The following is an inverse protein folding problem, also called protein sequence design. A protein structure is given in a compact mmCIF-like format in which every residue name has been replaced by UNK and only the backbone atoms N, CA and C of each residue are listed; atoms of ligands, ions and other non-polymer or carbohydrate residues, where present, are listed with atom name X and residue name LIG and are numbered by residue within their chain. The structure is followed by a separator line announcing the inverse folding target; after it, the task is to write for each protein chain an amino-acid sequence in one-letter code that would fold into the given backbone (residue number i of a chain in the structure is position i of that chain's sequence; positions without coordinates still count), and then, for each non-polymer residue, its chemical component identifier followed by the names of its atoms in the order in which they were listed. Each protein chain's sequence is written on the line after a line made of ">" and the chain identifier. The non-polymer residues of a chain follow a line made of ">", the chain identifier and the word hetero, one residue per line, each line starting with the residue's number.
data_IF_109543016946
#
_entry.id   IF_109543016946
#
_cell.length_a   1.000
_cell.length_b   1.000
_cell.length_c   1.000
_cell.angle_alpha   90.00
_cell.angle_beta   90.00
_cell.angle_gamma   90.00
#
_symmetry.space_group_name_H-M   'P 1'
#
loop_
_entity.id
_entity.type
_entity.pdbx_description
1 polymer ?
#
# COMPACT_ATOMS: atom_id res chain seq x y z
N UNK A 1 -48.38 -10.03 15.73
CA UNK A 1 -46.79 -9.56 15.28
C UNK A 1 -46.26 -10.13 16.14
N UNK A 2 -45.17 -10.98 15.19
CA UNK A 2 -44.42 -12.38 15.93
C UNK A 2 -43.01 -11.52 16.04
N UNK A 3 -42.83 -11.24 17.28
CA UNK A 3 -41.17 -10.58 17.78
C UNK A 3 -40.19 -11.08 17.27
N UNK A 4 -39.63 -10.27 16.16
CA UNK A 4 -38.29 -10.79 15.97
C UNK A 4 -37.00 -10.76 16.71
N UNK A 5 -36.69 -11.90 17.43
CA UNK A 5 -35.47 -11.74 18.48
C UNK A 5 -34.57 -11.07 17.20
N UNK A 6 -34.01 -9.80 18.09
CA UNK A 6 -32.67 -8.65 17.79
C UNK A 6 -31.57 -10.30 17.28
N UNK A 7 -30.80 -9.74 16.58
CA UNK A 7 -29.74 -10.23 15.90
C UNK A 7 -28.69 -10.08 17.64
N UNK A 8 -27.86 -11.63 18.02
CA UNK A 8 -27.36 -11.93 18.47
C UNK A 8 -26.17 -11.11 18.47
N UNK A 9 -25.65 -10.92 19.79
CA UNK A 9 -24.39 -9.90 20.51
C UNK A 9 -23.91 -8.89 20.52
N UNK A 10 -24.26 -7.92 21.23
CA UNK A 10 -23.46 -6.97 21.64
C UNK A 10 -22.34 -8.13 22.55
N UNK A 11 -21.34 -8.00 22.22
CA UNK A 11 -20.50 -8.84 22.74
C UNK A 11 -20.40 -8.14 24.21
N UNK A 12 -20.60 -9.15 25.34
CA UNK A 12 -20.51 -8.74 26.66
C UNK A 12 -19.30 -7.91 26.89
N UNK A 13 -18.41 -6.55 26.99
CA UNK A 13 -17.70 -6.05 27.16
C UNK A 13 -16.82 -4.74 25.73
N UNK A 14 -17.97 -4.76 25.04
CA UNK A 14 -18.35 -3.14 24.22
C UNK A 14 -18.49 -2.61 24.38
N UNK A 15 -17.37 -1.15 24.13
CA UNK A 15 -17.99 -0.03 24.66
C UNK A 15 -19.86 0.51 24.58
N UNK A 16 -20.49 1.32 24.58
CA UNK A 16 -22.18 1.65 24.24
C UNK A 16 -22.02 2.72 23.69
N UNK A 17 -20.18 3.52 23.59
CA UNK A 17 -20.07 4.43 22.75
C UNK A 17 -19.71 4.13 21.25
N UNK A 18 -19.39 2.77 20.90
CA UNK A 18 -18.95 2.37 19.88
C UNK A 18 -20.18 2.16 18.89
N UNK A 19 -19.32 2.12 17.48
CA UNK A 19 -20.92 1.12 16.71
C UNK A 19 -21.00 0.24 16.63
N UNK A 20 -22.82 -0.13 16.08
CA UNK A 20 -22.99 -1.55 16.25
C UNK A 20 -22.49 -1.98 15.11
N UNK A 21 -22.11 -3.38 15.32
CA UNK A 21 -21.71 -4.22 14.23
C UNK A 21 -23.01 -5.58 13.95
N UNK A 22 -23.48 -5.62 12.93
CA UNK A 22 -24.27 -6.90 12.54
C UNK A 22 -23.65 -7.41 11.43
N UNK A 23 -24.00 -9.08 11.66
CA UNK A 23 -23.45 -9.95 10.37
C UNK A 23 -25.17 -10.06 9.79
N UNK A 24 -24.59 -9.69 8.76
CA UNK A 24 -25.98 -9.50 7.43
C UNK A 24 -25.98 -11.36 6.92
N UNK A 25 -26.94 -11.78 5.88
CA UNK A 25 -26.79 -12.64 5.04
C UNK A 25 -26.42 -11.92 3.52
N UNK A 26 -26.89 -11.42 3.00
CA UNK A 26 -26.89 -10.86 1.86
C UNK A 26 -26.73 -9.16 2.15
N UNK A 27 -26.58 -8.39 1.08
CA UNK A 27 -26.53 -7.16 1.10
C UNK A 27 -26.79 -6.75 -0.82
N UNK A 28 -27.67 -6.26 -0.83
CA UNK A 28 -27.37 -5.47 -2.63
C UNK A 28 -26.06 -5.09 -3.09
N UNK A 29 -25.70 -4.37 -2.45
CA UNK A 29 -23.87 -4.11 -3.15
C UNK A 29 -22.92 -5.02 -3.01
N UNK A 30 -23.37 -6.17 -2.30
CA UNK A 30 -22.41 -7.52 -1.50
C UNK A 30 -22.53 -8.51 -2.88
N UNK A 31 -22.18 -9.18 -4.15
CA UNK A 31 -22.31 -9.91 -4.90
C UNK A 31 -21.90 -11.43 -4.50
N UNK A 32 -22.69 -12.32 -4.64
CA UNK A 32 -21.74 -13.88 -4.00
C UNK A 32 -21.72 -14.08 -2.36
N UNK A 33 -21.89 -15.38 -2.39
CA UNK A 33 -21.87 -15.51 -0.40
C UNK A 33 -20.48 -15.29 -0.20
N UNK A 34 -20.76 -14.91 0.80
CA UNK A 34 -19.44 -14.49 1.55
C UNK A 34 -19.95 -13.42 3.06
N UNK A 35 -18.99 -13.39 4.02
CA UNK A 35 -19.59 -12.84 5.20
C UNK A 35 -19.86 -11.47 5.41
N UNK A 36 -21.12 -10.41 5.55
CA UNK A 36 -21.05 -9.37 5.52
C UNK A 36 -21.42 -8.48 7.12
N UNK A 37 -20.67 -7.85 6.83
CA UNK A 37 -20.98 -6.86 7.97
C UNK A 37 -21.03 -5.18 7.74
N UNK A 38 -21.95 -4.79 8.88
CA UNK A 38 -23.00 -3.51 8.58
C UNK A 38 -22.64 -2.99 10.06
N UNK A 39 -21.85 -2.24 10.05
CA UNK A 39 -21.54 -1.38 10.93
C UNK A 39 -22.15 -0.02 11.24
N UNK A 40 -23.10 0.21 11.91
CA UNK A 40 -24.02 1.32 12.14
C UNK A 40 -23.84 2.19 12.87
N UNK A 41 -23.59 3.30 12.60
CA UNK A 41 -22.71 4.63 13.52
C UNK A 41 -23.64 5.43 12.77
N UNK A 42 -22.95 7.04 13.47
CA UNK A 42 -23.01 8.56 12.62
C UNK A 42 -21.99 9.30 12.25
N UNK A 43 -22.03 9.67 11.44
CA UNK A 43 -21.13 10.06 10.52
C UNK A 43 -20.59 11.87 11.15
N UNK A 44 -21.48 12.40 12.40
CA UNK A 44 -21.36 13.75 12.97
C UNK A 44 -19.27 13.94 13.30
N UNK A 45 -19.33 14.45 13.43
CA UNK A 45 -17.77 14.85 13.59
C UNK A 45 -17.47 14.81 15.47
N UNK A 46 -18.56 14.96 15.77
CA UNK A 46 -18.72 14.91 17.62
C UNK A 46 -18.68 13.69 17.51
N UNK A 47 -19.57 12.59 17.20
CA UNK A 47 -19.47 11.30 17.52
C UNK A 47 -18.34 10.39 17.01
N UNK A 48 -17.81 10.88 15.82
CA UNK A 48 -16.49 10.22 15.43
C UNK A 48 -15.74 10.36 16.02
N UNK A 49 -15.47 12.02 16.72
CA UNK A 49 -14.15 12.24 17.57
C UNK A 49 -14.56 11.41 18.64
N UNK A 50 -15.90 11.14 19.43
CA UNK A 50 -16.14 10.27 20.71
C UNK A 50 -15.74 8.99 20.79
N UNK A 51 -15.83 8.10 19.33
CA UNK A 51 -15.44 7.44 19.27
C UNK A 51 -13.86 6.91 19.23
N UNK A 52 -12.70 7.76 18.31
CA UNK A 52 -11.38 7.98 17.89
C UNK A 52 -10.78 7.88 19.72
N UNK A 53 -11.23 8.68 20.70
CA UNK A 53 -11.39 8.87 21.54
C UNK A 53 -11.46 8.05 22.32
N UNK A 54 -12.83 7.02 22.31
CA UNK A 54 -12.79 5.46 23.36
C UNK A 54 -11.57 5.11 22.13
N UNK A 55 -11.82 4.49 21.45
CA UNK A 55 -10.48 3.38 20.65
C UNK A 55 -9.06 3.93 20.41
N UNK A 56 -8.52 4.63 20.47
CA UNK A 56 -7.42 5.43 20.50
C UNK A 56 -6.03 5.03 21.04
N UNK A 57 -6.56 5.36 23.39
CA UNK A 57 -5.98 4.84 23.97
C UNK A 57 -6.03 3.29 24.29
N UNK A 58 -6.78 2.67 23.54
CA UNK A 58 -6.92 1.04 23.86
C UNK A 58 -5.60 0.12 23.38
N UNK A 59 -4.67 -0.63 23.88
CA UNK A 59 -4.14 -1.28 23.24
C UNK A 59 -4.87 -2.56 22.59
N UNK A 60 -4.09 -2.92 21.48
CA UNK A 60 -4.22 -3.84 20.33
C UNK A 60 -4.64 -5.50 21.57
N UNK A 61 -5.84 -6.00 21.75
CA UNK A 61 -5.46 -7.84 22.08
C UNK A 61 -4.42 -8.31 22.24
N UNK A 62 -3.91 -9.06 23.39
CA UNK A 62 -3.21 -9.94 22.88
C UNK A 62 -3.33 -11.08 22.31
N UNK A 63 -4.64 -11.55 22.06
CA UNK A 63 -4.63 -12.56 21.67
C UNK A 63 -6.58 -12.84 21.61
N UNK A 64 -6.69 -14.26 20.75
CA UNK A 64 -7.95 -13.61 20.42
C UNK A 64 -9.09 -14.22 21.77
N UNK A 65 -8.91 -14.22 22.84
CA UNK A 65 -9.12 -14.41 23.88
C UNK A 65 -9.93 -12.90 24.37
N UNK A 66 -9.18 -12.22 24.55
CA UNK A 66 -8.88 -11.31 25.62
C UNK A 66 -9.81 -10.68 24.25
N UNK A 67 -9.46 -10.59 23.04
CA UNK A 67 -9.81 -9.91 21.95
C UNK A 67 -11.58 -9.97 22.14
N UNK A 68 -12.50 -10.96 22.60
CA UNK A 68 -13.75 -11.17 22.63
C UNK A 68 -14.33 -10.34 23.58
N UNK A 69 -13.49 -10.98 24.74
CA UNK A 69 -13.83 -10.19 26.13
C UNK A 69 -13.96 -8.73 26.41
N UNK A 70 -13.10 -8.01 25.27
CA UNK A 70 -13.03 -6.63 25.08
C UNK A 70 -13.87 -5.92 23.97
N UNK A 71 -15.06 -7.20 23.55
CA UNK A 71 -15.88 -6.74 22.79
C UNK A 71 -15.63 -6.54 21.47
N UNK A 72 -14.19 -6.81 20.64
CA UNK A 72 -13.85 -6.67 19.41
C UNK A 72 -14.73 -8.02 18.46
N UNK A 73 -15.03 -7.38 17.30
CA UNK A 73 -15.06 -8.40 16.19
C UNK A 73 -14.79 -9.15 15.60
N UNK A 74 -14.15 -10.83 15.67
CA UNK A 74 -13.63 -11.15 15.08
C UNK A 74 -13.65 -11.28 13.53
N UNK A 75 -13.04 -11.09 13.06
CA UNK A 75 -13.24 -11.12 11.28
C UNK A 75 -11.99 -12.11 10.91
N UNK A 76 -12.25 -13.51 10.22
CA UNK A 76 -11.67 -13.76 9.08
C UNK A 76 -11.40 -13.55 7.90
N UNK A 77 -10.02 -13.10 7.67
CA UNK A 77 -9.89 -12.76 6.30
C UNK A 77 -10.11 -13.46 5.48
N UNK A 78 -9.21 -14.74 5.64
CA UNK A 78 -10.11 -16.00 4.77
C UNK A 78 -10.80 -16.00 4.11
N UNK A 79 -12.26 -15.50 4.58
CA UNK A 79 -13.78 -15.83 4.24
C UNK A 79 -13.87 -14.63 3.16
N UNK A 80 -12.90 -13.79 3.26
CA UNK A 80 -13.05 -12.50 2.09
C UNK A 80 -14.10 -11.33 2.41
N UNK A 81 -14.27 -11.40 4.22
CA UNK A 81 -15.37 -10.36 4.47
C UNK A 81 -15.82 -9.25 3.81
N UNK A 82 -16.79 -8.71 3.94
CA UNK A 82 -17.14 -7.53 3.31
C UNK A 82 -17.36 -6.18 4.97
N UNK A 83 -17.22 -4.86 4.98
CA UNK A 83 -17.84 -4.63 5.75
C UNK A 83 -18.17 -3.14 5.29
N UNK A 84 -19.12 -3.03 5.67
CA UNK A 84 -20.09 -1.73 5.67
C UNK A 84 -20.71 -0.78 6.23
N UNK A 85 -20.24 0.23 6.00
CA UNK A 85 -20.97 1.12 7.12
C UNK A 85 -22.25 2.27 6.74
N UNK A 86 -23.14 1.73 7.69
CA UNK A 86 -24.32 2.61 7.50
C UNK A 86 -24.23 3.82 8.28
N UNK A 87 -24.53 5.06 7.95
CA UNK A 87 -24.92 6.39 8.79
C UNK A 87 -26.58 6.10 8.89
N UNK A 88 -26.32 6.26 10.58
CA UNK A 88 -27.52 6.36 11.47
C UNK A 88 -27.97 7.48 11.52
N UNK A 89 -27.65 8.95 10.93
CA UNK A 89 -28.02 9.83 10.52
C UNK A 89 -29.01 10.42 9.15
N UNK A 90 -27.99 9.46 8.39
CA UNK A 90 -28.37 9.83 7.07
C UNK A 90 -30.13 8.79 7.03
N UNK A 91 -30.02 8.43 5.44
CA UNK A 91 -31.36 7.71 4.77
C UNK A 91 -31.68 6.68 5.37
N UNK A 92 -30.36 5.67 5.99
CA UNK A 92 -30.43 4.48 6.20
C UNK A 92 -31.18 3.43 5.76
N UNK A 93 -30.98 3.99 4.06
CA UNK A 93 -31.11 2.67 3.23
C UNK A 93 -30.07 2.20 2.91
N UNK A 94 -30.44 0.91 2.48
CA UNK A 94 -29.27 -0.34 2.52
C UNK A 94 -28.16 0.36 1.06
N UNK A 95 -29.19 0.59 0.20
CA UNK A 95 -28.41 1.27 -0.96
C UNK A 95 -27.37 2.11 -1.18
N UNK A 96 -27.71 2.69 0.04
CA UNK A 96 -26.45 4.11 0.72
C UNK A 96 -25.43 3.53 1.29
N UNK A 97 -25.26 2.35 1.85
CA UNK A 97 -24.03 1.79 2.53
C UNK A 97 -22.65 2.02 1.92
N UNK A 98 -21.83 2.25 2.99
CA UNK A 98 -20.54 2.42 2.52
C UNK A 98 -19.86 1.49 2.51
N UNK A 99 -18.67 0.58 1.23
CA UNK A 99 -18.06 -0.11 1.59
C UNK A 99 -16.58 0.28 2.51
N UNK A 100 -16.45 0.38 3.74
CA UNK A 100 -15.15 0.78 4.00
C UNK A 100 -14.28 0.21 4.32
N UNK A 101 -14.28 -1.76 5.28
CA UNK A 101 -13.56 -2.60 4.60
C UNK A 101 -13.77 -3.78 4.30
N UNK A 102 -12.87 -4.43 3.24
CA UNK A 102 -13.18 -5.36 2.56
C UNK A 102 -11.70 -6.44 2.19
N UNK A 103 -11.57 -7.49 2.12
CA UNK A 103 -10.77 -8.53 2.51
C UNK A 103 -10.37 -9.58 1.63
N UNK A 104 -9.09 -9.94 0.92
CA UNK A 104 -9.40 -10.80 -0.34
C UNK A 104 -8.05 -11.90 0.22
N UNK A 105 -9.10 -13.12 0.38
CA UNK A 105 -7.86 -14.12 1.19
C UNK A 105 -7.24 -14.75 -0.13
N UNK A 106 -7.40 -14.52 -1.40
CA UNK A 106 -6.36 -15.17 -2.57
C UNK A 106 -5.00 -14.24 -2.31
N UNK A 107 -4.80 -13.39 -1.63
CA UNK A 107 -3.28 -12.83 -1.41
C UNK A 107 -2.48 -13.92 -0.98
N UNK A 108 -2.93 -14.19 0.01
CA UNK A 108 -2.64 -15.21 1.62
C UNK A 108 -2.30 -16.61 0.92
N UNK A 109 -3.41 -16.66 0.60
CA UNK A 109 -3.36 -18.28 -0.01
C UNK A 109 -3.85 -19.25 0.80
N UNK A 110 -3.83 -20.64 0.84
CA UNK A 110 -4.19 -21.45 1.87
C UNK A 110 -3.26 -21.40 3.02
N UNK A 111 -4.08 -21.33 4.48
CA UNK A 111 -3.20 -20.93 5.62
C UNK A 111 -2.35 -21.55 6.16
N UNK A 112 -2.18 -23.26 6.02
CA UNK A 112 -0.84 -24.33 5.90
C UNK A 112 -0.03 -23.72 5.21
N UNK A 113 0.12 -23.08 4.15
CA UNK A 113 1.12 -22.62 3.26
C UNK A 113 1.99 -21.70 3.67
N UNK A 114 1.11 -20.91 4.71
CA UNK A 114 1.40 -19.44 4.67
C UNK A 114 3.12 -19.55 5.70
N UNK A 115 3.93 -18.64 5.67
CA UNK A 115 4.90 -18.48 6.44
C UNK A 115 5.23 -16.88 6.27
N UNK A 116 5.81 -17.05 8.18
CA UNK A 116 6.56 -15.69 8.54
C UNK A 116 7.32 -14.60 7.49
N UNK A 117 8.10 -15.82 6.89
CA UNK A 117 9.45 -15.25 6.49
C UNK A 117 8.87 -15.40 4.83
N UNK A 118 9.70 -14.35 3.68
CA UNK A 118 9.00 -14.21 2.75
C UNK A 118 9.55 -16.09 1.89
N UNK A 119 8.65 -16.13 1.04
CA UNK A 119 8.39 -17.42 -0.07
C UNK A 119 10.28 -17.58 -0.38
N UNK A 120 10.58 -19.12 -0.49
CA UNK A 120 11.63 -19.52 -1.09
C UNK A 120 11.50 -20.50 -1.96
N UNK A 121 12.73 -20.30 -2.76
CA UNK A 121 12.22 -20.97 -3.97
C UNK A 121 13.60 -22.27 -3.58
N UNK A 122 12.89 -23.56 -3.66
CA UNK A 122 13.87 -24.83 -3.59
C UNK A 122 13.82 -25.21 -4.90
N UNK A 123 15.64 -25.10 -5.25
CA UNK A 123 16.05 -25.29 -6.30
C UNK A 123 15.71 -27.16 -6.83
N UNK A 124 15.70 -27.87 -5.42
CA UNK A 124 15.44 -29.14 -5.45
C UNK A 124 13.77 -29.86 -6.05
N UNK A 125 13.22 -28.95 -5.65
CA UNK A 125 11.55 -29.77 -6.03
C UNK A 125 11.08 -28.59 -7.32
N UNK A 126 11.67 -27.61 -7.60
CA UNK A 126 11.32 -26.37 -8.75
C UNK A 126 10.05 -25.49 -7.80
N UNK A 127 9.94 -25.69 -6.53
CA UNK A 127 8.72 -24.53 -6.26
C UNK A 127 9.24 -23.58 -5.39
N UNK A 128 8.31 -22.97 -4.83
CA UNK A 128 7.99 -21.95 -3.79
C UNK A 128 7.50 -22.38 -2.07
N UNK A 129 8.21 -22.36 -1.31
CA UNK A 129 7.53 -22.46 0.13
C UNK A 129 7.71 -21.50 0.76
N UNK A 130 6.80 -21.59 1.85
CA UNK A 130 6.55 -20.33 2.69
C UNK A 130 5.91 -19.39 2.20
N UNK A 131 6.03 -18.29 2.44
CA UNK A 131 5.75 -16.72 2.51
C UNK A 131 4.14 -16.43 1.93
N UNK A 132 3.87 -15.88 1.01
CA UNK A 132 2.20 -15.77 0.96
C UNK A 132 1.91 -15.98 -0.64
N UNK A 133 0.62 -16.76 -0.74
CA UNK A 133 0.42 -16.93 -2.07
C UNK A 133 0.81 -16.16 -3.35
N UNK A 134 0.39 -14.99 -3.04
CA UNK A 134 1.48 -13.95 -4.21
C UNK A 134 3.12 -13.70 -4.50
N UNK A 135 3.46 -14.59 -3.15
CA UNK A 135 5.52 -14.63 -3.38
C UNK A 135 5.97 -15.59 -3.93
N UNK A 136 4.77 -16.57 -3.74
CA UNK A 136 5.27 -18.24 -4.35
C UNK A 136 4.94 -18.32 -6.02
N UNK A 137 5.42 -17.29 -6.56
CA UNK A 137 5.14 -17.12 -8.36
C UNK A 137 6.70 -16.30 -8.79
N UNK A 138 6.98 -16.68 -9.91
CA UNK A 138 8.01 -16.63 -10.33
C UNK A 138 8.50 -15.19 -10.98
N UNK A 139 7.14 -14.68 -10.77
CA UNK A 139 6.73 -13.32 -10.78
C UNK A 139 6.94 -12.06 -10.04
N UNK A 140 6.42 -12.58 -8.60
CA UNK A 140 6.60 -11.79 -7.59
C UNK A 140 7.82 -11.89 -6.58
N UNK A 141 8.93 -10.61 -7.80
CA UNK A 141 10.36 -10.22 -7.70
C UNK A 141 10.33 -8.68 -6.75
N UNK A 142 11.06 -8.85 -5.31
CA UNK A 142 10.85 -7.48 -4.78
C UNK A 142 12.31 -6.95 -5.78
N UNK A 143 12.21 -5.24 -4.93
CA UNK A 143 13.07 -4.55 -5.22
C UNK A 143 14.33 -4.75 -4.68
N UNK A 144 15.29 -4.58 -5.33
CA UNK A 144 16.60 -4.47 -4.33
C UNK A 144 16.58 -4.19 -3.29
N UNK A 145 17.78 -4.28 -2.39
CA UNK A 145 17.92 -4.16 -0.99
C UNK A 145 16.32 -4.13 0.37
N UNK A 146 15.12 -4.25 -0.17
CA UNK A 146 13.65 -4.59 -0.04
C UNK A 146 13.19 -6.01 0.34
N UNK A 147 12.94 -6.63 1.45
CA UNK A 147 12.42 -8.30 1.19
C UNK A 147 11.42 -8.07 0.32
N UNK A 148 10.40 -7.24 0.79
CA UNK A 148 9.00 -7.74 0.42
C UNK A 148 8.47 -6.43 -0.02
N UNK A 149 9.26 -5.63 -1.29
CA UNK A 149 8.38 -4.37 -1.49
C UNK A 149 8.18 -4.92 -3.11
N UNK A 150 7.16 -5.33 -3.72
CA UNK A 150 7.12 -6.21 -5.13
C UNK A 150 6.16 -4.55 -6.19
N UNK A 151 7.19 -4.24 -6.77
CA UNK A 151 6.42 -3.10 -8.36
C UNK A 151 5.46 -4.22 -8.77
N UNK A 152 4.11 -3.68 -8.58
CA UNK A 152 2.70 -4.41 -9.14
C UNK A 152 2.48 -3.73 -10.53
N UNK A 153 2.74 -2.77 -10.81
CA UNK A 153 2.66 -1.90 -12.28
C UNK A 153 3.72 -0.56 -12.09
N UNK A 154 4.48 -0.92 -13.35
CA UNK A 154 5.20 0.44 -13.87
C UNK A 154 4.65 1.14 -15.61
N UNK A 155 4.24 2.43 -15.52
CA UNK A 155 3.90 2.44 -16.83
C UNK A 155 5.54 3.02 -17.48
N UNK A 156 5.08 3.38 -18.68
CA UNK A 156 6.44 3.48 -19.27
C UNK A 156 7.61 4.64 -18.61
N UNK A 157 7.56 5.28 -17.53
CA UNK A 157 8.37 6.25 -16.92
C UNK A 157 9.00 5.00 -16.30
N UNK A 158 9.87 3.93 -16.62
CA UNK A 158 10.58 3.32 -15.30
C UNK A 158 12.19 4.44 -14.60
N UNK A 159 11.55 4.65 -13.24
CA UNK A 159 12.59 5.55 -12.59
C UNK A 159 13.80 5.19 -12.78
N UNK A 160 14.81 6.38 -13.81
CA UNK A 160 16.02 5.90 -13.82
C UNK A 160 17.45 5.27 -13.11
N UNK A 161 16.89 4.62 -11.44
CA UNK A 161 17.47 4.22 -11.00
C UNK A 161 17.35 3.12 -10.43
N UNK A 162 16.03 2.12 -11.27
CA UNK A 162 15.90 0.53 -10.96
C UNK A 162 17.14 0.02 -11.77
N UNK A 163 17.65 -0.85 -11.57
CA UNK A 163 19.04 -1.65 -11.90
C UNK A 163 18.81 -2.57 -12.79
N UNK A 164 17.16 -2.93 -13.12
CA UNK A 164 17.29 -3.67 -14.04
C UNK A 164 15.60 -3.39 -14.49
N UNK A 165 14.94 -3.54 -15.46
CA UNK A 165 13.68 -3.13 -15.81
C UNK A 165 12.84 -4.49 -15.84
N UNK A 166 12.12 -4.14 -14.54
CA UNK A 166 11.34 -5.35 -14.16
C UNK A 166 10.54 -5.96 -14.98
N UNK A 167 10.48 -7.06 -15.07
CA UNK A 167 9.68 -7.78 -16.50
C UNK A 167 8.42 -7.33 -16.62
N UNK A 168 7.63 -6.35 -17.12
CA UNK A 168 6.68 -6.07 -16.94
C UNK A 168 5.86 -6.36 -17.68
N UNK A 169 4.72 -7.18 -17.31
CA UNK A 169 3.35 -8.67 -17.53
C UNK A 169 2.88 -7.59 -18.64
N UNK A 170 3.49 -7.40 -19.77
CA UNK A 170 2.41 -7.04 -21.44
C UNK A 170 1.79 -8.58 -21.61
N UNK A 171 0.34 -8.51 -20.96
CA UNK A 171 -0.38 -9.79 -21.30
C UNK A 171 -1.08 -9.19 -22.63
N UNK A 172 -0.22 -9.00 -24.21
CA UNK A 172 -1.32 -8.85 -25.01
C UNK A 172 -2.02 -9.93 -25.49
N UNK A 173 -3.36 -9.11 -25.23
CA UNK A 173 -4.58 -10.31 -25.49
C UNK A 173 -4.53 -11.79 -24.86
N UNK A 174 -3.22 -11.93 -24.47
CA UNK A 174 -3.44 -13.11 -23.64
C UNK A 174 -4.64 -13.50 -22.47
N UNK A 175 -4.87 -14.66 -21.94
CA UNK A 175 -5.87 -14.47 -20.84
C UNK A 175 -4.90 -14.09 -19.19
N UNK A 176 -5.26 -13.65 -18.36
CA UNK A 176 -4.80 -13.68 -17.16
C UNK A 176 -4.70 -15.06 -16.49
N UNK A 177 -2.95 -15.10 -16.12
CA UNK A 177 -3.17 -16.40 -15.21
C UNK A 177 -3.67 -15.56 -13.84
N UNK A 178 -4.06 -16.90 -13.00
CA UNK A 178 -4.55 -16.79 -11.53
C UNK A 178 -3.49 -15.58 -10.88
N UNK A 179 -2.44 -15.56 -10.60
CA UNK A 179 -1.55 -14.54 -10.08
C UNK A 179 -1.85 -13.72 -11.56
N UNK A 180 -1.59 -13.13 -12.34
CA UNK A 180 -2.08 -11.74 -13.06
C UNK A 180 -3.63 -11.30 -12.50
N UNK A 181 -4.28 -12.45 -12.51
CA UNK A 181 -5.80 -12.02 -12.02
C UNK A 181 -5.85 -10.73 -10.41
N UNK A 182 -4.68 -11.91 -9.68
CA UNK A 182 -5.06 -11.23 -8.17
C UNK A 182 -4.08 -10.14 -8.28
N UNK A 183 -2.83 -10.03 -9.15
CA UNK A 183 -2.42 -8.37 -9.29
C UNK A 183 -3.06 -7.32 -9.69
N UNK A 184 -4.21 -7.83 -10.66
CA UNK A 184 -5.00 -7.14 -11.30
C UNK A 184 -6.00 -6.52 -10.22
N UNK A 185 -6.47 -7.72 -9.46
CA UNK A 185 -7.71 -7.23 -8.49
C UNK A 185 -6.87 -6.39 -7.36
N UNK A 186 -5.65 -6.83 -6.82
CA UNK A 186 -4.87 -5.43 -5.78
C UNK A 186 -4.78 -4.29 -6.79
N UNK A 187 -4.62 -4.09 -7.80
CA UNK A 187 -4.31 -2.76 -8.39
C UNK A 187 -5.34 -1.71 -7.95
N UNK A 188 -6.43 -2.89 -8.90
CA UNK A 188 -7.84 -1.99 -8.86
C UNK A 188 -8.37 -1.18 -7.71
N UNK A 189 -8.51 -2.04 -6.85
CA UNK A 189 -9.02 -2.05 -5.68
C UNK A 189 -7.85 -0.51 -4.80
N UNK A 190 -6.50 -0.69 -4.96
CA UNK A 190 -5.41 0.44 -4.49
C UNK A 190 -5.65 1.57 -5.05
N UNK A 191 -5.99 1.21 -6.28
CA UNK A 191 -6.30 2.89 -6.92
C UNK A 191 -7.76 2.86 -7.02
N UNK A 192 -8.81 2.60 -6.86
CA UNK A 192 -9.90 2.95 -6.70
C UNK A 192 -9.74 3.90 -5.29
N UNK A 193 -9.48 3.28 -4.06
CA UNK A 193 -9.37 3.44 -2.42
C UNK A 193 -8.24 5.05 -2.59
N UNK A 194 -7.30 5.30 -3.47
CA UNK A 194 -6.55 6.18 -3.47
C UNK A 194 -7.42 7.20 -4.24
N UNK A 195 -7.93 6.75 -5.46
CA UNK A 195 -8.55 7.93 -5.76
C UNK A 195 -9.67 8.54 -5.37
N UNK A 196 -10.41 7.61 -4.40
CA UNK A 196 -11.95 8.25 -3.92
C UNK A 196 -11.63 9.17 -2.28
N UNK A 197 -10.12 8.51 -1.72
CA UNK A 197 -8.94 9.62 -0.69
C UNK A 197 -8.68 10.64 -1.37
N UNK A 198 -8.29 10.99 -2.65
CA UNK A 198 -8.19 11.97 -3.35
C UNK A 198 -9.28 13.40 -3.51
N UNK A 199 -10.34 12.03 -3.86
CA UNK A 199 -11.79 13.09 -4.24
C UNK A 199 -12.46 13.43 -2.86
N UNK A 200 -11.79 13.01 -1.81
CA UNK A 200 -11.86 13.01 -0.22
C UNK A 200 -10.79 14.88 0.01
N UNK A 201 -9.81 14.71 -0.97
CA UNK A 201 -8.62 16.04 -0.81
C UNK A 201 -9.26 17.43 -1.03
N UNK A 202 -8.39 18.45 -1.20
CA UNK A 202 -8.90 19.98 -1.19
C UNK A 202 -9.76 20.13 -2.63
N UNK A 203 -10.57 20.78 -2.89
CA UNK A 203 -11.56 20.94 -4.10
C UNK A 203 -10.78 21.71 -5.19
N UNK A 204 -11.71 20.53 -6.21
CA UNK A 204 -10.83 20.49 -7.58
C UNK A 204 -9.05 19.84 -7.62
N UNK A 205 -9.02 19.31 -6.60
CA UNK A 205 -7.49 18.81 -6.63
C UNK A 205 -7.64 17.32 -7.63
N UNK A 206 -8.84 16.73 -7.09
CA UNK A 206 -8.95 15.74 -8.99
C UNK A 206 -9.23 15.80 -9.78
N UNK A 207 -9.90 17.23 -9.88
CA UNK A 207 -9.83 17.62 -11.45
C UNK A 207 -8.67 17.88 -12.61
N UNK A 208 -7.92 18.49 -11.32
CA UNK A 208 -6.19 18.88 -12.03
C UNK A 208 -5.58 17.69 -11.90
N UNK A 209 -5.77 16.73 -11.46
CA UNK A 209 -5.23 15.33 -11.68
C UNK A 209 -5.62 15.00 -13.24
N UNK A 210 -7.00 14.72 -13.58
CA UNK A 210 -7.51 14.57 -14.35
C UNK A 210 -6.95 14.99 -15.44
N UNK A 211 -7.23 16.16 -15.71
CA UNK A 211 -6.94 17.16 -16.53
C UNK A 211 -5.29 17.07 -17.25
N UNK A 212 -4.63 17.28 -15.99
CA UNK A 212 -2.97 16.49 -16.32
C UNK A 212 -2.76 15.47 -16.65
N UNK A 213 -3.64 14.46 -16.26
CA UNK A 213 -3.43 13.04 -16.89
C UNK A 213 -3.86 12.61 -18.50
N UNK A 214 -4.92 13.71 -18.78
CA UNK A 214 -5.01 13.67 -20.03
C UNK A 214 -4.16 14.71 -20.83
N UNK A 215 -4.03 15.32 -20.32
CA UNK A 215 -2.79 16.38 -21.42
C UNK A 215 -1.64 15.87 -21.44
N UNK A 216 -1.15 14.89 -20.58
CA UNK A 216 -0.19 14.22 -20.45
C UNK A 216 -0.28 12.94 -21.13
N UNK A 217 -0.88 12.52 -21.50
CA UNK A 217 -1.89 11.30 -21.93
C UNK A 217 -0.94 10.15 -20.66
N UNK A 218 -1.34 10.39 -19.62
CA UNK A 218 -0.58 9.46 -18.34
C UNK A 218 -1.21 8.08 -18.39
N UNK A 219 -0.57 6.93 -18.94
CA UNK A 219 -1.60 5.53 -18.99
C UNK A 219 -2.32 5.50 -17.61
N UNK A 220 -3.62 5.19 -17.63
CA UNK A 220 -4.50 4.59 -16.33
C UNK A 220 -4.24 3.10 -15.79
N UNK A 221 -3.43 3.50 -14.63
CA UNK A 221 -2.74 1.87 -14.40
C UNK A 221 -3.96 1.52 -13.32
N UNK A 222 -4.43 -0.06 -13.18
CA UNK A 222 -5.05 -1.00 -12.27
C UNK A 222 -6.50 -0.53 -12.91
N UNK A 223 -6.94 0.83 -12.90
CA UNK A 223 -8.29 1.06 -13.00
C UNK A 223 -8.37 2.13 -13.90
N UNK A 224 -9.87 2.73 -14.81
CA UNK A 224 -9.94 3.71 -15.73
C UNK A 224 -9.71 5.24 -14.91
N UNK A 225 -10.59 5.17 -13.33
CA UNK A 225 -10.74 6.06 -12.49
C UNK A 225 -9.35 6.72 -12.37
N UNK A 226 -7.77 6.15 -12.67
CA UNK A 226 -6.98 6.20 -12.11
C UNK A 226 -6.25 7.63 -12.80
N UNK A 227 -6.44 8.46 -12.44
CA UNK A 227 -5.21 9.96 -12.95
C UNK A 227 -3.96 10.22 -12.36
N UNK A 228 -3.97 9.64 -10.84
CA UNK A 228 -3.12 10.24 -10.15
C UNK A 228 -1.89 9.35 -9.86
N UNK A 229 -2.09 7.76 -9.73
CA UNK A 229 -1.20 6.79 -9.33
C UNK A 229 -0.07 6.24 -11.02
N UNK A 230 0.66 6.81 -11.71
CA UNK A 230 1.10 5.85 -12.84
C UNK A 230 2.18 4.91 -12.63
N UNK A 231 2.70 4.50 -11.56
CA UNK A 231 3.04 3.32 -11.09
C UNK A 231 2.79 2.92 -9.41
N UNK A 232 2.18 1.65 -9.32
CA UNK A 232 2.32 1.12 -7.89
C UNK A 232 2.91 0.10 -7.63
N UNK A 233 3.03 0.10 -6.01
CA UNK A 233 3.99 -0.96 -5.43
C UNK A 233 3.16 -1.29 -4.13
N UNK A 234 3.30 -3.04 -4.25
CA UNK A 234 2.84 -3.59 -2.76
C UNK A 234 3.49 -3.74 -2.12
N UNK A 235 3.61 -3.63 -0.60
CA UNK A 235 4.50 -3.65 0.43
C UNK A 235 3.91 -4.97 1.06
N UNK A 236 4.46 -5.72 1.52
CA UNK A 236 3.79 -6.97 2.46
C UNK A 236 5.06 -6.82 3.82
N UNK A 237 3.88 -6.51 5.08
CA UNK A 237 4.54 -6.98 5.99
C UNK A 237 3.90 -7.84 6.47
N UNK A 238 4.63 -8.66 7.26
CA UNK A 238 4.59 -9.28 8.25
C UNK A 238 3.14 -9.01 9.51
N UNK A 239 2.81 -9.74 9.91
CA UNK A 239 1.89 -9.70 11.25
C UNK A 239 3.09 -9.75 12.43
N UNK A 240 3.24 -8.60 13.39
CA UNK A 240 4.21 -8.81 14.11
C UNK A 240 3.64 -9.62 15.38
N UNK A 241 4.09 -10.24 16.58
CA UNK A 241 3.47 -11.09 17.43
C UNK A 241 3.20 -9.82 18.79
N UNK A 242 2.40 -9.85 19.08
CA UNK A 242 1.90 -9.09 19.87
C UNK A 242 2.77 -8.18 21.19
N UNK A 243 3.90 -9.52 21.70
CA UNK A 243 4.92 -8.79 22.68
C UNK A 243 5.70 -8.08 21.69
N UNK A 244 5.96 -8.10 20.48
CA UNK A 244 6.58 -6.35 19.88
C UNK A 244 5.80 -6.32 19.62
N UNK A 245 4.68 -5.94 19.41
CA UNK A 245 3.65 -5.15 19.51
C UNK A 245 3.25 -3.89 20.37
N UNK A 246 3.64 -4.26 21.24
CA UNK A 246 3.16 -3.76 23.00
C UNK A 246 3.71 -2.14 23.08
N UNK A 247 4.21 -1.96 22.19
CA UNK A 247 4.25 -0.10 22.07
C UNK A 247 3.02 0.12 21.36
N UNK A 248 3.11 -0.38 20.52
CA UNK A 248 1.62 0.08 19.26
C UNK A 248 0.47 0.59 20.28
N UNK A 249 0.02 2.02 19.91
CA UNK A 249 -0.94 2.70 20.50
C UNK A 249 -1.38 3.80 19.81
N UNK A 250 -2.31 3.66 18.82
CA UNK A 250 -2.91 4.32 17.91
C UNK A 250 -2.59 5.85 18.23
N UNK A 251 -2.84 6.38 19.39
CA UNK A 251 -2.43 7.92 19.45
C UNK A 251 -0.87 7.92 19.40
N UNK A 252 -0.18 7.71 19.48
CA UNK A 252 1.25 7.63 18.85
C UNK A 252 1.33 7.71 17.39
N UNK A 253 0.77 7.24 16.78
CA UNK A 253 0.85 7.10 15.73
C UNK A 253 -0.09 7.85 14.30
N UNK A 254 -1.53 8.50 15.17
CA UNK A 254 -2.26 9.51 15.03
C UNK A 254 -1.37 11.03 15.53
N UNK A 255 -0.86 11.31 16.32
CA UNK A 255 0.05 12.17 16.78
C UNK A 255 1.20 12.86 15.68
N UNK A 256 0.29 13.37 14.29
CA UNK A 256 0.67 13.66 13.61
C UNK A 256 1.97 15.22 14.09
N UNK A 257 2.58 15.23 14.43
CA UNK A 257 3.40 16.24 14.88
C UNK A 257 3.27 17.74 13.98
N UNK A 258 2.60 18.73 14.44
CA UNK A 258 2.48 19.81 14.06
C UNK A 258 3.48 19.85 12.70
N UNK A 259 3.43 19.77 11.62
CA UNK A 259 4.61 20.76 10.71
C UNK A 259 4.66 21.69 10.70
N UNK A 260 6.35 21.56 11.73
CA UNK A 260 6.81 23.17 12.27
C UNK A 260 6.85 23.96 11.24
N UNK A 261 5.70 25.06 11.01
CA UNK A 261 5.91 26.35 9.98
C UNK A 261 7.29 26.60 10.15
N UNK A 262 8.14 26.21 9.32
CA UNK A 262 9.14 27.42 9.48
C UNK A 262 9.38 28.79 8.66
N UNK A 263 9.12 29.59 10.41
CA UNK A 263 9.24 30.87 10.17
C UNK A 263 9.47 31.24 8.49
N UNK A 264 8.78 31.53 7.42
CA UNK A 264 9.38 31.89 6.32
C UNK A 264 9.22 33.50 6.57
N UNK A 265 8.69 34.04 7.50
CA UNK A 265 8.59 35.56 8.10
C UNK A 265 10.30 35.89 8.33
N UNK A 266 11.54 34.74 8.73
CA UNK A 266 12.48 35.47 9.20
C UNK A 266 13.12 35.74 7.79
N UNK A 267 12.96 35.08 6.47
CA UNK A 267 13.98 35.30 5.44
C UNK A 267 13.52 36.58 5.07
N UNK A 268 12.14 37.75 5.16
CA UNK A 268 11.61 38.80 4.78
C UNK A 268 12.56 40.23 5.34
N UNK A 269 12.74 39.74 6.65
CA UNK A 269 13.27 40.60 7.56
C UNK A 269 14.53 40.78 7.91
N UNK A 270 15.66 39.97 6.89
CA UNK A 270 17.26 39.89 6.60
C UNK A 270 17.12 41.26 5.21
N UNK A 271 17.28 42.31 5.27
CA UNK A 271 17.09 42.68 3.72
C UNK A 271 18.18 42.47 3.28
N UNK A 272 19.00 41.18 2.71
CA UNK A 272 20.08 41.46 2.21
C UNK A 272 19.26 41.31 0.81
N UNK A 273 19.70 42.62 -0.09
CA UNK A 273 19.44 42.68 -1.58
C UNK A 273 19.78 41.78 -2.57
N UNK A 274 19.14 41.41 -3.34
CA UNK A 274 19.78 40.68 -4.41
C UNK A 274 20.59 41.45 -4.89
N UNK A 275 21.70 41.82 -5.34
CA UNK A 275 22.17 42.82 -6.06
C UNK A 275 22.13 41.95 -7.36
N UNK A 276 21.41 42.86 -8.07
CA UNK A 276 22.04 42.07 -9.79
C UNK A 276 23.72 42.80 -10.43
N UNK A 277 23.35 41.53 -11.29
CA UNK A 277 24.21 42.15 -12.52
C UNK A 277 25.70 43.00 -12.21
N UNK A 278 26.92 41.61 -12.31
CA UNK A 278 28.20 42.61 -12.65
C UNK A 278 29.29 41.29 -13.79
N UNK A 279 29.22 42.01 -14.85
CA UNK A 279 29.13 41.40 -16.26
C UNK A 279 30.93 40.98 -16.81
N UNK A 280 30.56 39.98 -17.86
CA UNK A 280 31.83 39.17 -18.26
C UNK A 280 32.88 39.79 -18.73
N UNK A 281 33.72 40.03 -18.26
CA UNK A 281 35.65 40.58 -18.72
C UNK A 281 36.06 39.45 -18.97
N UNK A 282 36.51 39.90 -20.15
CA UNK A 282 37.76 38.69 -21.29
C UNK A 282 39.05 39.00 -20.57
N UNK A 283 39.64 37.42 -20.39
CA UNK A 283 41.08 37.28 -20.96
C UNK A 283 42.27 38.07 -19.94
N UNK A 284 42.74 36.90 -19.15
CA UNK A 284 44.05 37.18 -18.85
C UNK A 284 45.06 35.63 -18.72
N UNK A 285 45.96 35.12 -19.88
CA UNK A 285 47.06 34.23 -18.85
C UNK A 285 48.07 34.39 -17.85
N UNK A 286 48.23 33.78 -16.91
CA UNK A 286 49.73 33.80 -16.16
C UNK A 286 49.86 32.33 -15.69
N UNK A 287 50.58 31.80 -16.07
CA UNK A 287 51.37 30.30 -15.55
C UNK A 287 51.69 30.43 -13.75
N UNK A 288 51.48 29.95 -13.31
CA UNK A 288 52.56 29.77 -12.19
C UNK A 288 52.18 28.12 -11.25
N UNK A 289 53.33 27.80 -11.37
CA UNK A 289 53.96 26.36 -11.24
C UNK A 289 53.76 26.20 -9.62
N UNK A 290 53.46 25.17 -9.27
CA UNK A 290 54.01 24.64 -7.90
C UNK A 290 53.46 23.11 -7.21
N UNK A 291 54.35 22.50 -7.46
CA UNK A 291 54.58 21.17 -6.20
C UNK A 291 53.50 20.20 -6.10
N UNK A 292 53.97 19.07 -6.98
CA UNK A 292 52.96 17.58 -6.72
C UNK A 292 53.80 17.69 -4.98
N UNK A 293 52.80 17.15 -4.22
CA UNK A 293 52.82 16.10 -3.22
C UNK A 293 52.64 14.38 -3.46
N UNK A 294 53.72 13.64 -3.57
CA UNK A 294 53.59 12.02 -4.02
C UNK A 294 52.66 11.73 -2.70
N UNK A 295 51.42 10.87 -2.78
CA UNK A 295 51.07 9.61 -1.89
C UNK A 295 51.63 8.45 -2.90
N UNK A 296 51.48 7.30 -1.91
CA UNK A 296 52.21 5.95 -2.63
C UNK A 296 50.06 5.45 -3.15
N UNK A 297 50.39 4.70 -4.07
CA UNK A 297 48.64 3.42 -4.34
C UNK A 297 49.23 2.61 -3.25
N UNK A 298 47.94 2.62 -2.35
CA UNK A 298 47.10 0.93 -1.97
C UNK A 298 46.84 0.56 -2.53
N UNK A 299 47.70 -0.97 -3.06
CA UNK A 299 47.23 -1.98 -4.30
C UNK A 299 45.81 -2.68 -3.05
N UNK A 300 45.02 -2.52 -3.57
CA UNK A 300 43.54 -3.01 -3.57
C UNK A 300 43.66 -4.06 -4.66
N UNK A 301 43.70 -5.48 -4.73
CA UNK A 301 43.65 -6.22 -5.56
C UNK A 301 41.86 -6.46 -5.79
N UNK A 302 41.50 -6.25 -6.79
CA UNK A 302 40.14 -6.28 -8.18
C UNK A 302 40.61 -7.31 -8.48
N UNK A 303 39.77 -8.60 -7.62
CA UNK A 303 39.43 -10.19 -8.35
C UNK A 303 38.33 -10.21 -9.79
N UNK A 304 38.69 -9.89 -10.69
CA UNK A 304 37.74 -10.03 -11.50
C UNK A 304 37.20 -11.69 -11.65
N UNK A 305 36.18 -11.92 -11.74
CA UNK A 305 36.15 -13.00 -12.07
C UNK A 305 35.29 -13.10 -13.21
N UNK A 306 35.39 -13.96 -13.82
CA UNK A 306 35.66 -14.29 -15.27
C UNK A 306 33.74 -14.54 -15.44
N UNK A 307 33.21 -13.31 -16.84
CA UNK A 307 31.56 -13.85 -17.16
C UNK A 307 31.08 -15.06 -17.74
N UNK A 308 29.82 -15.94 -17.16
CA UNK A 308 29.62 -17.01 -18.08
C UNK A 308 29.23 -16.50 -19.08
N UNK A 309 29.68 -17.50 -20.20
CA UNK A 309 29.59 -17.63 -21.65
C UNK A 309 28.24 -18.14 -21.66
N UNK A 310 27.40 -16.87 -22.66
CA UNK A 310 26.64 -17.53 -23.56
C UNK A 310 26.20 -18.67 -23.91
N UNK A 311 25.36 -19.61 -23.54
CA UNK A 311 24.79 -20.43 -24.71
C UNK A 311 23.68 -20.42 -25.10
N UNK A 312 23.97 -20.25 -26.47
CA UNK A 312 23.90 -20.53 -27.51
C UNK A 312 22.63 -22.07 -27.33
N UNK A 313 21.29 -22.10 -27.09
CA UNK A 313 20.46 -23.14 -27.72
C UNK A 313 20.06 -22.83 -28.86
N UNK A 314 20.36 -24.13 -29.73
CA UNK A 314 19.99 -24.60 -31.25
C UNK A 314 18.54 -24.77 -31.02
N UNK A 315 17.28 -24.16 -31.54
CA UNK A 315 16.15 -24.28 -31.53
C UNK A 315 16.04 -25.76 -33.25
N UNK A 316 16.25 -26.66 -32.59
CA UNK A 316 16.18 -27.77 -33.82
C UNK A 316 14.62 -27.84 -33.57
N UNK A 317 14.15 -27.79 -35.42
CA UNK A 317 12.46 -28.37 -35.32
C UNK A 317 12.62 -29.81 -34.98
N UNK A 318 11.02 -29.96 -34.59
CA UNK A 318 11.10 -31.58 -34.70
C UNK A 318 8.83 -31.15 -34.77
N UNK A 319 8.14 -32.33 -35.64
CA UNK A 319 7.28 -32.15 -36.28
C UNK A 319 6.04 -32.15 -34.73
#
# INVERSE_FOLDING_TARGET
>A
MAGHAGPPNVSTGRSKELPTIEKVETHPQVKGRRPIYVVKGLEEDGWMKTVLDNVAPKKCPKDRAEAVRQGYVIINAADSPVILWRDMAGTQRVEDDKIVVWTRAGLLGPRAAVGAGKAQFDSKTGRYTGGVAFERNNMAVSLEDTSRAYPSSTSHQSSRGMNAPHRGRKNLGMPLDEHGELVRDIQKVGVVAGMAGLADGPEGLKNLMDDRADYLNIPRVGDQVNSAYPTLQMNLASAAEPDEASDYNLEKELQVKPIKRRNVTKMIRSGKAISTAKPIKSGKVSAKTKKAKKSEPTKTAIEVRPTRKLRRRKLAALD
#
